data_IF_966069781552
#
_entry.id   IF_966069781552
#
_cell.length_a   1.000
_cell.length_b   1.000
_cell.length_c   1.000
_cell.angle_alpha   90.00
_cell.angle_beta   90.00
_cell.angle_gamma   90.00
#
_symmetry.space_group_name_H-M   'P 1'
#
loop_
_entity.id
_entity.type
_entity.pdbx_description
1 polymer ?
#
# COMPACT_ATOMS: atom_id res chain seq x y z
N UNK A 1 -0.58 28.01 37.78
CA UNK A 1 -1.95 27.12 38.10
C UNK A 1 -1.60 27.20 36.39
N UNK A 2 -1.53 26.45 35.58
CA UNK A 2 -1.85 26.09 34.11
C UNK A 2 -3.00 25.83 33.62
N UNK A 3 -3.77 27.25 32.49
CA UNK A 3 -5.09 27.14 32.71
C UNK A 3 -5.45 26.02 31.57
N UNK A 4 -6.61 25.33 32.03
CA UNK A 4 -6.97 24.06 31.65
C UNK A 4 -7.10 24.03 29.59
N UNK A 5 -6.81 23.42 29.10
CA UNK A 5 -7.05 23.91 27.35
C UNK A 5 -8.26 24.00 27.05
N UNK A 6 -8.96 25.21 26.61
CA UNK A 6 -10.40 25.59 26.01
C UNK A 6 -10.93 23.92 25.40
N UNK A 7 -11.90 23.43 25.68
CA UNK A 7 -12.43 22.33 25.18
C UNK A 7 -13.89 22.35 24.39
N UNK A 8 -13.72 23.68 23.72
CA UNK A 8 -14.59 23.82 22.95
C UNK A 8 -14.68 23.16 21.64
N UNK A 9 -15.72 22.62 20.49
CA UNK A 9 -15.57 21.91 19.42
C UNK A 9 -15.10 23.00 18.68
N UNK A 10 -14.28 22.54 17.38
CA UNK A 10 -13.29 23.52 16.21
C UNK A 10 -13.62 23.19 14.97
N UNK A 11 -13.53 23.44 13.76
CA UNK A 11 -13.50 23.24 12.26
C UNK A 11 -11.68 23.41 12.51
N UNK A 12 -10.92 22.62 12.04
CA UNK A 12 -9.58 22.95 11.16
C UNK A 12 -9.50 23.17 9.99
N UNK A 13 -8.80 23.45 9.07
CA UNK A 13 -8.48 23.84 7.26
C UNK A 13 -7.19 22.65 7.67
N UNK A 14 -7.55 21.36 7.00
CA UNK A 14 -6.21 20.64 6.37
C UNK A 14 -5.20 21.15 5.60
N UNK A 15 -4.25 21.58 5.40
CA UNK A 15 -3.56 22.17 4.14
C UNK A 15 -3.36 21.29 3.18
N UNK A 16 -2.92 20.02 3.48
CA UNK A 16 -2.24 18.84 2.81
C UNK A 16 -3.42 18.27 2.30
N UNK A 17 -4.61 17.98 2.33
CA UNK A 17 -5.53 17.89 1.77
C UNK A 17 -6.61 18.16 0.76
N UNK A 18 -6.47 20.21 1.56
CA UNK A 18 -7.37 21.25 1.22
C UNK A 18 -8.80 20.14 2.13
N UNK A 19 -9.06 20.41 2.71
CA UNK A 19 -10.41 19.96 3.57
C UNK A 19 -10.39 20.01 4.96
N UNK A 20 -12.32 20.28 5.24
CA UNK A 20 -12.24 20.59 6.56
C UNK A 20 -13.11 19.64 7.64
N UNK A 21 -11.90 19.24 8.89
CA UNK A 21 -12.12 18.74 9.60
C UNK A 21 -12.56 18.74 11.03
N UNK A 22 -13.68 18.57 11.64
CA UNK A 22 -14.08 18.70 12.72
C UNK A 22 -13.65 18.15 13.78
N UNK A 23 -12.74 18.83 15.15
CA UNK A 23 -12.25 18.14 16.59
C UNK A 23 -13.28 18.44 17.58
N UNK A 24 -14.04 17.45 18.12
CA UNK A 24 -15.05 17.37 19.15
C UNK A 24 -14.56 16.62 20.22
N UNK A 25 -13.52 16.73 21.14
CA UNK A 25 -13.03 15.80 21.71
C UNK A 25 -14.27 14.88 22.81
N UNK A 26 -15.19 15.68 23.05
CA UNK A 26 -16.34 14.92 23.85
C UNK A 26 -17.06 13.70 23.14
N UNK A 27 -16.91 13.79 21.93
CA UNK A 27 -17.94 12.81 21.71
C UNK A 27 -17.04 11.63 21.78
N UNK A 28 -15.81 11.20 22.39
CA UNK A 28 -14.94 9.86 22.51
C UNK A 28 -15.75 9.16 23.48
N UNK A 29 -16.47 10.71 24.54
CA UNK A 29 -17.01 9.68 25.33
C UNK A 29 -18.62 8.96 25.39
N UNK A 30 -19.19 9.62 23.95
CA UNK A 30 -20.37 9.03 23.86
C UNK A 30 -20.65 7.68 24.08
N UNK A 31 -21.48 6.70 24.50
CA UNK A 31 -21.82 5.65 24.72
C UNK A 31 -21.27 4.52 23.59
N UNK A 32 -20.87 3.28 22.70
CA UNK A 32 -21.19 2.80 22.03
C UNK A 32 -21.72 1.77 22.59
N UNK A 33 -22.71 1.20 21.33
CA UNK A 33 -23.00 -0.06 21.61
C UNK A 33 -22.62 -1.72 20.92
N UNK A 34 -21.18 -1.09 20.22
CA UNK A 34 -20.19 -1.54 19.21
C UNK A 34 -18.77 -2.26 20.15
N UNK A 35 -19.09 -3.53 20.58
CA UNK A 35 -17.97 -4.20 21.36
C UNK A 35 -16.42 -3.53 20.72
N UNK A 36 -15.22 -3.38 21.49
CA UNK A 36 -14.16 -3.37 20.58
C UNK A 36 -13.73 -4.58 19.89
N UNK A 37 -13.36 -4.32 18.50
CA UNK A 37 -12.75 -5.65 17.65
C UNK A 37 -11.85 -6.51 18.67
N UNK A 38 -12.12 -7.69 17.96
CA UNK A 38 -11.00 -8.23 19.08
C UNK A 38 -9.37 -8.07 18.50
N UNK A 39 -8.25 -7.95 19.58
CA UNK A 39 -6.96 -7.90 19.14
C UNK A 39 -6.42 -8.49 17.40
N UNK A 40 -6.34 -8.11 17.02
CA UNK A 40 -5.59 -8.75 15.73
C UNK A 40 -4.62 -9.23 15.94
N UNK A 41 -4.21 -9.24 17.45
CA UNK A 41 -2.92 -10.13 17.66
C UNK A 41 -3.35 -11.54 18.16
N UNK A 42 -4.23 -12.31 18.33
CA UNK A 42 -5.42 -12.97 18.52
C UNK A 42 -5.30 -14.37 17.51
N UNK A 43 -5.01 -13.91 16.33
CA UNK A 43 -4.71 -14.59 15.38
C UNK A 43 -3.91 -16.13 15.78
N UNK A 44 -4.24 -17.03 16.42
CA UNK A 44 -3.73 -18.48 16.50
C UNK A 44 -2.04 -18.61 15.75
N UNK A 45 -1.56 -19.12 16.77
CA UNK A 45 -0.58 -20.16 16.70
C UNK A 45 -0.80 -21.11 15.00
N UNK A 46 -1.14 -21.00 14.49
CA UNK A 46 -1.77 -21.70 12.97
C UNK A 46 -0.62 -21.69 12.36
N UNK A 47 0.29 -22.56 12.25
CA UNK A 47 1.32 -22.41 11.00
C UNK A 47 1.10 -22.39 9.54
N UNK A 48 0.41 -21.67 9.49
CA UNK A 48 -0.43 -21.60 7.96
C UNK A 48 0.62 -21.21 6.75
N UNK A 49 1.56 -22.14 6.53
CA UNK A 49 2.58 -21.51 5.42
C UNK A 49 1.77 -20.84 4.39
N UNK A 50 2.23 -19.28 3.92
CA UNK A 50 1.45 -18.49 2.67
C UNK A 50 2.47 -18.33 2.05
N UNK A 51 1.96 -18.14 0.80
CA UNK A 51 2.24 -18.64 -0.54
C UNK A 51 3.71 -17.32 -0.90
N UNK A 52 3.69 -16.31 0.55
CA UNK A 52 4.54 -15.55 0.68
C UNK A 52 5.82 -15.74 1.53
N UNK A 53 5.66 -17.09 1.98
CA UNK A 53 6.77 -17.69 2.91
C UNK A 53 7.96 -17.71 1.87
N UNK A 54 9.09 -17.51 2.66
CA UNK A 54 10.25 -18.68 1.69
C UNK A 54 9.76 -20.07 1.64
N UNK A 55 10.39 -20.76 0.35
CA UNK A 55 10.41 -21.59 -0.35
C UNK A 55 8.52 -22.00 -0.87
N UNK A 56 8.20 -21.04 -1.01
CA UNK A 56 6.74 -20.94 -1.78
C UNK A 56 6.48 -20.12 -2.82
N UNK A 57 7.26 -19.71 -3.28
CA UNK A 57 7.59 -18.63 -4.19
C UNK A 57 6.82 -18.96 -5.44
N UNK A 58 7.04 -20.13 -5.64
CA UNK A 58 6.30 -21.25 -6.83
C UNK A 58 5.01 -20.57 -7.10
N UNK A 59 3.92 -20.39 -5.68
CA UNK A 59 2.63 -20.15 -5.62
C UNK A 59 2.65 -18.54 -6.00
N UNK A 60 3.43 -18.10 -5.96
CA UNK A 60 3.54 -16.41 -6.40
C UNK A 60 3.28 -15.99 -7.86
N UNK A 61 2.71 -14.96 -8.05
CA UNK A 61 3.19 -14.52 -9.52
C UNK A 61 4.61 -14.15 -9.56
N UNK A 62 4.75 -13.71 -10.76
CA UNK A 62 6.02 -13.47 -11.46
C UNK A 62 6.61 -12.73 -10.47
N UNK A 63 8.59 -12.31 -10.03
CA UNK A 63 9.20 -11.77 -9.32
C UNK A 63 9.69 -10.57 -10.67
N UNK A 64 9.62 -9.62 -9.68
CA UNK A 64 10.37 -8.32 -10.31
C UNK A 64 11.37 -8.26 -9.36
N UNK A 65 12.30 -8.19 -8.68
CA UNK A 65 13.47 -8.40 -8.27
C UNK A 65 13.21 -8.98 -6.73
N UNK A 66 14.49 -9.09 -5.89
CA UNK A 66 14.59 -9.39 -4.68
C UNK A 66 15.75 -8.90 -3.74
N UNK A 67 15.66 -8.96 -2.66
CA UNK A 67 16.88 -8.66 -2.31
C UNK A 67 17.40 -9.38 -0.42
N UNK A 68 18.52 -9.97 -0.78
CA UNK A 68 19.67 -9.80 -1.79
C UNK A 68 19.22 -10.38 -3.23
N UNK A 69 20.05 -9.57 -4.11
CA UNK A 69 19.87 -10.06 -5.97
C UNK A 69 20.56 -10.85 -6.17
N UNK A 70 21.51 -11.40 -5.25
CA UNK A 70 22.52 -12.79 -5.40
C UNK A 70 21.79 -14.51 -5.30
N UNK A 71 20.95 -14.90 -6.35
CA UNK A 71 20.20 -15.88 -6.74
C UNK A 71 20.88 -17.29 -6.54
N UNK A 72 22.03 -17.72 -6.01
CA UNK A 72 22.58 -18.66 -5.41
C UNK A 72 21.91 -19.20 -3.96
N UNK A 73 21.26 -18.57 -3.26
CA UNK A 73 20.73 -19.21 -2.16
C UNK A 73 19.13 -18.58 -2.37
N UNK A 74 18.57 -19.63 -1.65
CA UNK A 74 16.77 -19.17 -1.55
C UNK A 74 16.68 -18.11 -0.20
N UNK A 75 17.55 -17.86 0.06
CA UNK A 75 17.55 -16.88 1.56
C UNK A 75 17.41 -15.25 1.03
N UNK A 76 16.45 -15.15 0.51
CA UNK A 76 16.01 -13.62 0.12
C UNK A 76 15.44 -13.13 1.60
N UNK A 77 15.64 -11.63 1.59
CA UNK A 77 14.91 -10.77 2.91
C UNK A 77 13.59 -10.13 2.47
N UNK A 78 13.59 -9.90 1.53
CA UNK A 78 12.49 -8.65 0.70
C UNK A 78 12.65 -9.20 -0.97
N UNK A 79 11.20 -9.50 -0.97
CA UNK A 79 10.81 -9.44 -2.64
C UNK A 79 9.82 -8.62 -3.18
N UNK A 80 10.12 -8.33 -4.33
CA UNK A 80 9.02 -7.60 -4.90
C UNK A 80 8.02 -8.12 -6.21
N UNK A 81 7.03 -8.49 -6.57
CA UNK A 81 6.07 -9.56 -6.97
C UNK A 81 5.27 -8.57 -7.64
N UNK A 82 4.95 -9.39 -9.18
CA UNK A 82 3.44 -8.72 -9.81
C UNK A 82 2.65 -9.13 -8.53
N UNK A 83 1.55 -8.60 -8.55
CA UNK A 83 -0.18 -8.68 -7.66
C UNK A 83 -0.85 -9.98 -8.63
N UNK A 84 -0.85 -10.80 -8.04
CA UNK A 84 -1.76 -11.59 -8.79
C UNK A 84 -2.87 -11.58 -9.42
N UNK A 85 -3.61 -10.93 -8.50
CA UNK A 85 -5.04 -10.09 -8.90
C UNK A 85 -4.89 -8.42 -8.61
N UNK A 86 -3.97 -7.90 -10.12
CA UNK A 86 -3.85 -6.75 -10.04
C UNK A 86 -5.29 -5.76 -10.43
N UNK A 87 -5.41 -4.50 -9.83
CA UNK A 87 -6.45 -3.46 -10.40
C UNK A 87 -6.35 -2.81 -11.12
N UNK A 88 -4.97 -3.03 -12.08
CA UNK A 88 -4.75 -1.85 -13.37
C UNK A 88 -4.33 -3.16 -14.14
N UNK A 89 -4.37 -3.29 -15.16
CA UNK A 89 -3.38 -3.94 -16.28
C UNK A 89 -2.20 -3.53 -16.76
N UNK A 90 -1.36 -4.51 -16.91
CA UNK A 90 0.17 -3.76 -17.73
C UNK A 90 -0.03 -4.10 -18.94
N UNK A 91 -0.54 -5.08 -19.15
CA UNK A 91 -0.43 -5.85 -20.34
C UNK A 91 -1.65 -4.81 -21.95
N UNK A 92 -2.15 -3.84 -21.38
CA UNK A 92 -3.39 -2.64 -22.18
C UNK A 92 -2.58 -1.55 -22.65
N UNK A 93 -2.96 -1.09 -23.66
CA UNK A 93 -2.44 0.27 -24.64
C UNK A 93 -2.44 1.26 -23.32
N UNK A 94 -1.50 2.04 -22.80
CA UNK A 94 -1.81 3.45 -22.21
C UNK A 94 -2.56 4.27 -22.44
N UNK A 95 -3.27 4.43 -21.41
CA UNK A 95 -4.65 5.70 -21.82
C UNK A 95 -3.65 7.06 -22.59
N UNK A 96 -4.16 7.44 -23.67
CA UNK A 96 -3.95 9.39 -24.25
C UNK A 96 -3.34 9.75 -22.61
N UNK A 97 -2.62 10.88 -23.92
CA UNK A 97 -2.05 11.57 -22.14
C UNK A 97 -3.00 12.63 -22.25
N UNK A 98 -4.16 13.03 -23.34
CA UNK A 98 -4.91 14.07 -22.90
C UNK A 98 -6.62 13.25 -23.24
N UNK A 99 -7.37 13.39 -22.74
CA UNK A 99 -8.90 12.64 -23.02
C UNK A 99 -9.31 12.82 -24.40
N UNK A 100 -9.19 12.29 -25.94
CA UNK A 100 -10.00 12.65 -26.83
C UNK A 100 -11.66 13.26 -26.45
N UNK A 101 -12.40 13.89 -26.63
CA UNK A 101 -13.58 14.13 -26.82
C UNK A 101 -14.55 13.14 -27.67
N UNK A 102 -13.78 12.42 -28.17
CA UNK A 102 -14.47 11.36 -28.82
C UNK A 102 -14.84 10.02 -28.29
N UNK A 103 -14.12 10.15 -26.83
CA UNK A 103 -14.46 8.89 -25.92
C UNK A 103 -15.59 9.33 -25.19
N UNK A 104 -16.39 10.69 -25.18
CA UNK A 104 -17.46 11.21 -24.56
C UNK A 104 -18.93 10.64 -25.52
N UNK A 105 -19.44 9.65 -24.49
CA UNK A 105 -20.79 9.32 -25.39
C UNK A 105 -22.12 10.34 -25.68
N UNK A 106 -21.71 11.58 -25.36
CA UNK A 106 -22.31 12.56 -25.63
C UNK A 106 -23.57 12.97 -23.78
N UNK A 107 -23.12 11.72 -22.91
CA UNK A 107 -23.86 12.06 -21.89
C UNK A 107 -23.35 11.94 -20.57
N UNK A 108 -21.52 12.75 -20.61
CA UNK A 108 -20.53 12.89 -19.91
C UNK A 108 -20.08 12.17 -19.20
N UNK A 109 -20.55 10.94 -19.77
CA UNK A 109 -19.51 9.64 -18.74
C UNK A 109 -18.02 8.94 -19.57
N UNK A 110 -17.18 10.13 -19.12
CA UNK A 110 -15.95 9.81 -19.63
C UNK A 110 -14.90 8.19 -19.09
N UNK A 111 -14.57 7.72 -19.66
CA UNK A 111 -13.99 6.16 -20.05
C UNK A 111 -12.05 6.46 -20.04
N UNK A 112 -11.42 6.43 -19.23
CA UNK A 112 -10.30 5.76 -19.47
C UNK A 112 -9.59 4.39 -19.04
N UNK A 113 -8.86 3.97 -19.61
CA UNK A 113 -8.36 2.36 -20.06
C UNK A 113 -7.83 2.39 -18.57
N UNK A 114 -7.78 1.06 -17.74
CA UNK A 114 -7.81 0.65 -16.52
C UNK A 114 -5.70 0.09 -16.67
N UNK A 115 -5.17 1.17 -17.30
CA UNK A 115 -3.69 0.98 -17.50
C UNK A 115 -2.73 1.08 -15.87
N UNK A 116 -1.98 0.49 -15.67
CA UNK A 116 -0.84 -0.20 -14.61
C UNK A 116 -0.29 -1.01 -13.64
N UNK A 117 0.52 -0.27 -12.99
CA UNK A 117 1.48 -1.50 -12.34
C UNK A 117 0.97 -1.48 -10.57
N UNK A 118 0.38 -3.02 -10.73
CA UNK A 118 -0.07 -3.31 -9.45
C UNK A 118 0.77 -4.44 -9.05
N UNK A 119 2.32 -4.55 -7.79
CA UNK A 119 2.65 -5.04 -7.35
C UNK A 119 3.09 -5.43 -6.07
N UNK A 120 3.55 -6.56 -5.68
CA UNK A 120 3.35 -6.70 -3.86
C UNK A 120 5.00 -6.47 -3.27
N UNK A 121 5.22 -5.94 -2.05
CA UNK A 121 6.09 -6.31 -1.41
C UNK A 121 6.16 -6.78 -0.44
N UNK A 122 6.62 -8.15 -0.31
CA UNK A 122 7.38 -9.04 0.42
C UNK A 122 7.80 -8.53 1.62
N UNK A 123 7.89 -8.13 3.05
CA UNK A 123 8.64 -7.51 4.08
C UNK A 123 9.81 -8.45 4.28
N UNK A 124 9.40 -9.69 4.83
CA UNK A 124 9.51 -10.65 5.45
C UNK A 124 9.58 -12.12 4.91
N UNK A 125 10.84 -13.01 4.91
CA UNK A 125 10.08 -14.49 4.36
C UNK A 125 9.51 -15.44 5.40
N UNK A 126 9.48 -14.41 6.92
CA UNK A 126 9.15 -15.35 7.93
C UNK A 126 7.81 -14.58 8.14
N UNK A 127 6.67 -15.65 8.53
CA UNK A 127 4.89 -14.87 8.32
C UNK A 127 4.48 -14.32 9.49
N UNK A 128 5.48 -14.26 10.79
CA UNK A 128 4.54 -14.01 11.79
C UNK A 128 5.34 -12.30 12.30
N UNK A 129 6.54 -12.56 11.21
CA UNK A 129 7.07 -11.14 12.03
C UNK A 129 6.25 -9.43 11.05
N UNK A 130 5.88 -8.44 11.26
CA UNK A 130 5.72 -7.28 11.28
C UNK A 130 6.07 -6.63 10.87
N UNK A 131 6.10 -5.40 9.91
CA UNK A 131 7.22 -3.97 9.91
C UNK A 131 7.67 -3.76 11.07
N UNK A 132 6.74 -3.49 12.28
CA UNK A 132 7.03 -2.70 13.01
C UNK A 132 7.96 -4.07 14.20
N UNK A 133 8.14 -5.20 14.06
CA UNK A 133 9.56 -6.12 14.67
C UNK A 133 10.52 -6.21 13.68
N UNK A 134 10.70 -5.45 12.92
CA UNK A 134 12.10 -4.94 11.87
C UNK A 134 13.21 -4.21 12.74
N UNK A 135 14.00 -4.58 12.73
CA UNK A 135 14.85 -3.52 12.79
C UNK A 135 14.90 -2.30 11.94
N UNK A 136 15.40 -0.78 12.27
CA UNK A 136 15.80 0.40 11.49
C UNK A 136 16.47 -0.09 10.18
N UNK A 137 17.23 -0.72 10.18
CA UNK A 137 18.28 -1.16 9.09
C UNK A 137 17.24 -1.98 7.88
N UNK A 138 16.31 -3.14 8.62
CA UNK A 138 15.51 -3.75 7.88
C UNK A 138 14.61 -3.02 7.59
N UNK A 139 13.89 -1.63 8.10
CA UNK A 139 13.25 -1.26 7.26
C UNK A 139 13.75 -0.61 6.38
N UNK A 140 14.62 0.32 6.20
CA UNK A 140 15.55 0.59 5.55
C UNK A 140 15.48 0.16 4.62
N UNK A 141 15.71 -1.27 4.49
CA UNK A 141 15.74 -1.99 3.42
C UNK A 141 14.63 -2.30 2.63
N UNK A 142 13.56 -2.17 3.16
CA UNK A 142 11.92 -2.16 2.40
C UNK A 142 11.62 -0.81 1.86
N UNK A 143 12.25 0.01 2.79
CA UNK A 143 12.03 1.64 2.13
C UNK A 143 12.85 1.84 0.25
N UNK A 144 13.86 1.27 0.24
CA UNK A 144 14.53 0.76 -0.48
C UNK A 144 14.04 0.30 -1.77
N UNK A 145 13.73 -0.42 -1.39
CA UNK A 145 12.87 -1.59 -2.18
C UNK A 145 11.50 -0.80 -3.19
N UNK A 146 11.23 0.01 -2.49
CA UNK A 146 9.75 0.74 -2.73
C UNK A 146 10.62 1.96 -3.80
N UNK A 147 11.69 2.34 -3.39
CA UNK A 147 12.44 3.50 -3.98
C UNK A 147 12.61 2.63 -5.30
N UNK A 148 13.56 1.74 -5.24
CA UNK A 148 14.09 1.14 -6.61
C UNK A 148 13.07 0.71 -7.33
N UNK A 149 11.92 0.27 -6.94
CA UNK A 149 10.53 -0.13 -7.67
C UNK A 149 9.91 1.25 -8.17
N UNK A 150 9.66 2.26 -7.93
CA UNK A 150 9.20 3.81 -8.14
C UNK A 150 9.89 4.13 -9.55
N UNK A 151 11.39 4.05 -9.34
CA UNK A 151 12.45 4.78 -10.39
C UNK A 151 12.30 3.70 -11.12
N UNK A 152 12.03 2.22 -11.28
CA UNK A 152 11.59 1.39 -12.36
C UNK A 152 10.83 2.09 -13.04
N UNK A 153 9.52 2.45 -12.40
CA UNK A 153 7.66 2.36 -13.21
C UNK A 153 8.00 4.00 -13.32
N UNK A 154 9.03 5.20 -12.97
CA UNK A 154 9.71 6.23 -13.12
C UNK A 154 9.67 6.29 -14.95
N UNK A 155 10.24 5.25 -15.33
CA UNK A 155 10.67 5.19 -16.96
C UNK A 155 9.47 5.17 -17.72
N UNK A 156 8.40 4.63 -17.28
CA UNK A 156 7.12 4.91 -18.40
C UNK A 156 6.57 5.79 -17.96
N UNK A 157 6.36 6.87 -19.38
CA UNK A 157 6.00 8.36 -19.47
C UNK A 157 4.80 8.36 -19.45
N UNK A 158 3.50 6.90 -19.66
CA UNK A 158 2.53 6.81 -19.00
C UNK A 158 2.20 6.99 -17.42
N UNK A 159 3.15 6.54 -16.48
CA UNK A 159 3.01 7.04 -15.37
C UNK A 159 3.28 8.29 -14.55
N UNK A 160 2.15 8.56 -14.34
CA UNK A 160 2.02 9.63 -13.26
C UNK A 160 2.20 10.11 -12.51
N UNK A 161 2.10 9.37 -11.55
CA UNK A 161 2.21 8.87 -9.72
C UNK A 161 2.36 7.16 -9.48
N UNK A 162 3.08 7.20 -8.70
CA UNK A 162 3.13 6.17 -7.52
C UNK A 162 2.70 6.07 -6.59
N UNK A 163 2.06 4.85 -5.54
CA UNK A 163 1.78 5.11 -4.35
C UNK A 163 2.45 3.67 -3.64
N UNK A 164 2.92 3.82 -2.91
CA UNK A 164 3.33 2.84 -1.89
C UNK A 164 2.53 3.24 -0.83
#
# INVERSE_FOLDING_TARGET
MAEAPNRSPEIRKDTVNNRWVIFSRARARRPSDFKSKPNPNTTSNNKSVCPFCIGHEHECAPEIFRVPADSASSDWKIRVIQNLYPALSRDIDPPPTYPSPESDSGDGDVKVSGFGFHDVVIESPVHPVHLSDLSPAEVGDVLLAYKQRILQLRCYDSIKYVQD
#
